data_IF_206518073959
#
_entry.id   IF_206518073959
#
_cell.length_a   1.000
_cell.length_b   1.000
_cell.length_c   1.000
_cell.angle_alpha   90.00
_cell.angle_beta   90.00
_cell.angle_gamma   90.00
#
_symmetry.space_group_name_H-M   'P 1'
#
loop_
_entity.id
_entity.type
_entity.pdbx_description
1 polymer ?
#
# COMPACT_ATOMS: atom_id res chain seq x y z
N UNK A 1 -2.38 8.45 38.51
CA UNK A 1 -1.81 8.34 37.28
C UNK A 1 -2.01 7.17 36.39
N UNK A 2 -2.59 7.78 35.03
CA UNK A 2 -3.30 6.66 34.51
C UNK A 2 -2.25 6.33 33.46
N UNK A 3 -1.87 4.44 33.47
CA UNK A 3 -0.90 3.41 33.06
C UNK A 3 -1.53 3.71 31.93
N UNK A 4 -1.16 3.77 30.55
CA UNK A 4 -1.83 3.37 29.81
C UNK A 4 -1.06 1.94 29.37
N UNK A 5 -2.63 1.29 28.90
CA UNK A 5 -2.06 -0.62 28.70
C UNK A 5 -1.27 -0.48 27.23
N UNK A 6 0.22 -0.88 27.46
CA UNK A 6 0.98 -1.24 26.32
C UNK A 6 0.37 -2.25 25.12
N UNK A 7 -0.14 -1.50 24.47
CA UNK A 7 -0.69 -1.80 22.93
C UNK A 7 0.23 -2.28 22.36
N UNK A 8 0.64 -3.33 21.85
CA UNK A 8 1.63 -3.73 21.00
C UNK A 8 0.91 -4.29 19.86
N UNK A 9 0.73 -3.79 18.68
CA UNK A 9 0.29 -4.29 17.04
C UNK A 9 1.62 -5.13 16.02
N UNK A 10 1.22 -5.76 16.02
CA UNK A 10 1.93 -6.86 14.49
C UNK A 10 2.08 -5.49 13.48
N UNK A 11 3.07 -5.40 12.60
CA UNK A 11 3.26 -4.54 11.43
C UNK A 11 2.02 -5.16 10.10
N UNK A 12 1.96 -6.47 10.12
CA UNK A 12 0.80 -6.96 9.37
C UNK A 12 -0.56 -6.33 9.79
N UNK A 13 -0.67 -6.03 10.97
CA UNK A 13 -2.32 -5.12 10.39
C UNK A 13 -2.42 -4.46 9.67
N UNK A 14 -1.21 -2.85 9.84
CA UNK A 14 -1.44 -2.04 8.39
C UNK A 14 -0.76 -2.30 7.19
N UNK A 15 -0.26 -3.86 7.07
CA UNK A 15 -0.37 -4.27 5.65
C UNK A 15 -1.50 -4.54 4.92
N UNK A 16 -2.82 -4.81 6.18
CA UNK A 16 -4.08 -5.39 5.23
C UNK A 16 -4.59 -4.63 4.48
N UNK A 17 -4.63 -2.77 5.08
CA UNK A 17 -5.42 -2.00 4.39
C UNK A 17 -4.38 -1.59 2.77
N UNK A 18 -3.27 -1.85 2.89
CA UNK A 18 -2.45 -1.84 2.12
C UNK A 18 -2.84 -2.92 0.83
N UNK A 19 -3.15 -4.08 1.61
CA UNK A 19 -3.32 -5.88 0.68
C UNK A 19 -4.85 -5.59 0.02
N UNK A 20 -5.74 -4.72 0.82
CA UNK A 20 -7.54 -4.23 0.35
C UNK A 20 -6.87 -3.47 -0.55
N UNK A 21 -6.36 -2.48 -0.55
CA UNK A 21 -6.42 -1.44 -1.85
C UNK A 21 -5.73 -2.28 -2.70
N UNK A 22 -4.52 -2.92 -2.78
CA UNK A 22 -4.01 -3.88 -4.01
C UNK A 22 -4.52 -4.66 -4.50
N UNK A 23 -5.63 -5.31 -4.00
CA UNK A 23 -6.89 -6.14 -4.43
C UNK A 23 -8.00 -5.86 -5.34
N UNK A 24 -8.19 -4.94 -4.79
CA UNK A 24 -9.57 -3.97 -5.56
C UNK A 24 -8.58 -3.73 -6.60
N UNK A 25 -7.34 -3.27 -6.84
CA UNK A 25 -6.42 -2.18 -7.75
C UNK A 25 -6.17 -3.62 -8.68
N UNK A 26 -5.39 -4.48 -8.48
CA UNK A 26 -5.62 -5.96 -9.41
C UNK A 26 -6.84 -5.96 -10.40
N UNK A 27 -8.38 -6.25 -9.32
CA UNK A 27 -9.52 -6.25 -10.11
C UNK A 27 -9.76 -5.43 -10.95
N UNK A 28 -9.53 -4.52 -10.71
CA UNK A 28 -9.61 -3.09 -11.77
C UNK A 28 -9.16 -3.24 -13.17
N UNK A 29 -7.98 -3.47 -12.73
CA UNK A 29 -6.59 -3.55 -14.02
C UNK A 29 -7.05 -4.79 -14.74
N UNK A 30 -7.75 -5.77 -14.24
CA UNK A 30 -8.12 -7.07 -14.82
C UNK A 30 -8.68 -6.70 -15.88
N UNK A 31 -10.06 -6.04 -15.37
CA UNK A 31 -10.98 -5.22 -15.94
C UNK A 31 -10.84 -4.58 -17.33
N UNK A 32 -10.09 -3.45 -17.12
CA UNK A 32 -9.52 -2.99 -17.84
C UNK A 32 -8.66 -3.30 -19.18
N UNK A 33 -7.65 -4.44 -18.50
CA UNK A 33 -7.36 -5.49 -19.78
C UNK A 33 -8.01 -6.01 -20.62
N UNK A 34 -8.89 -6.94 -19.98
CA UNK A 34 -9.79 -7.85 -20.41
C UNK A 34 -11.25 -6.93 -21.51
N UNK A 35 -11.04 -5.66 -20.97
CA UNK A 35 -11.65 -4.79 -22.13
C UNK A 35 -11.08 -4.42 -23.04
N UNK A 36 -9.83 -4.03 -23.02
CA UNK A 36 -8.70 -3.55 -24.10
C UNK A 36 -8.61 -4.62 -25.42
N UNK A 37 -8.41 -6.24 -24.48
CA UNK A 37 -8.94 -7.16 -25.34
C UNK A 37 -9.76 -7.46 -26.13
N UNK A 38 -10.56 -7.10 -25.91
CA UNK A 38 -12.32 -7.45 -26.08
C UNK A 38 -12.78 -6.35 -27.28
N UNK A 39 -12.53 -5.25 -27.24
CA UNK A 39 -13.22 -3.55 -27.46
C UNK A 39 -11.60 -2.82 -27.99
N UNK A 40 -10.67 -3.07 -27.34
CA UNK A 40 -9.83 -1.67 -27.69
C UNK A 40 -9.42 -1.55 -29.37
N UNK A 41 -9.83 -2.23 -30.19
CA UNK A 41 -9.25 -2.03 -31.71
C UNK A 41 -9.60 -0.45 -31.94
N UNK A 42 -10.76 0.11 -31.12
CA UNK A 42 -11.03 1.34 -32.15
C UNK A 42 -10.43 2.54 -31.03
N UNK A 43 -9.07 2.78 -30.43
CA UNK A 43 -8.14 3.81 -29.69
C UNK A 43 -6.92 3.85 -29.28
N UNK A 44 -6.07 3.25 -30.50
CA UNK A 44 -4.09 3.18 -29.98
C UNK A 44 -3.98 3.85 -28.86
N UNK A 45 -4.37 5.46 -28.89
CA UNK A 45 -4.09 6.34 -27.74
C UNK A 45 -4.18 5.69 -26.27
N UNK A 46 -5.57 4.80 -26.06
CA UNK A 46 -6.30 4.59 -24.92
C UNK A 46 -5.44 3.21 -24.47
N UNK A 47 -5.36 2.71 -25.71
CA UNK A 47 -4.72 1.34 -25.59
C UNK A 47 -3.05 1.53 -24.63
N UNK A 48 -2.11 2.52 -25.46
CA UNK A 48 -0.74 2.90 -24.73
C UNK A 48 -1.02 3.39 -23.26
N UNK A 49 -1.73 3.99 -23.03
CA UNK A 49 -2.06 4.45 -21.98
C UNK A 49 -2.10 3.27 -20.80
N UNK A 50 -3.09 2.93 -20.92
CA UNK A 50 -3.73 1.38 -19.97
C UNK A 50 -2.43 0.62 -19.73
N UNK A 51 -2.15 0.70 -21.16
CA UNK A 51 -0.84 -0.70 -21.44
C UNK A 51 0.33 0.23 -20.20
N UNK A 52 0.93 1.33 -20.57
CA UNK A 52 2.25 1.85 -19.84
C UNK A 52 1.09 1.93 -18.09
N UNK A 53 -0.23 2.71 -18.00
CA UNK A 53 -0.56 2.27 -16.33
C UNK A 53 -0.28 1.35 -15.87
N UNK A 54 -0.96 -0.05 -16.20
CA UNK A 54 -0.76 -1.09 -15.90
C UNK A 54 0.32 -1.67 -15.96
N UNK A 55 1.27 -1.88 -16.73
CA UNK A 55 2.77 -2.42 -16.47
C UNK A 55 3.48 -1.81 -16.06
N UNK A 56 3.34 -0.73 -15.61
CA UNK A 56 4.10 0.54 -14.44
C UNK A 56 3.62 0.25 -13.15
N UNK A 57 2.53 -0.22 -12.95
CA UNK A 57 1.74 -0.52 -11.75
C UNK A 57 2.52 -2.35 -11.24
N UNK A 58 2.03 -2.78 -12.10
CA UNK A 58 2.72 -4.22 -12.29
C UNK A 58 4.08 -4.34 -11.21
N UNK A 59 4.78 -3.23 -12.14
CA UNK A 59 6.55 -3.09 -11.90
C UNK A 59 6.58 -2.50 -10.07
N UNK A 60 5.25 -1.56 -9.92
CA UNK A 60 5.67 -0.80 -8.27
C UNK A 60 5.37 -2.23 -7.30
N UNK A 61 4.33 -2.65 -7.83
CA UNK A 61 3.50 -3.94 -7.11
C UNK A 61 4.49 -4.83 -6.79
N UNK A 62 5.40 -5.23 -7.19
CA UNK A 62 6.24 -6.66 -7.41
C UNK A 62 7.45 -5.85 -6.83
N UNK A 63 7.55 -4.39 -7.37
CA UNK A 63 9.20 -3.93 -6.05
C UNK A 63 8.84 -3.74 -4.77
N UNK A 64 7.33 -3.07 -4.52
CA UNK A 64 6.54 -3.22 -3.17
C UNK A 64 6.86 -4.40 -2.31
N UNK A 65 6.27 -5.63 -2.87
CA UNK A 65 6.21 -6.93 -2.43
C UNK A 65 7.38 -7.65 -2.01
N UNK A 66 8.47 -7.37 -2.89
CA UNK A 66 10.17 -7.39 -3.11
C UNK A 66 9.89 -6.99 -1.66
N UNK A 67 10.78 -5.69 -1.78
CA UNK A 67 10.63 -4.68 -0.60
C UNK A 67 10.49 -5.72 0.78
N UNK A 68 9.15 -5.73 0.79
CA UNK A 68 8.72 -6.18 2.22
C UNK A 68 9.27 -7.53 2.81
N UNK A 69 9.46 -8.32 2.08
CA UNK A 69 9.44 -9.63 2.20
C UNK A 69 10.81 -9.85 2.88
N UNK A 70 11.46 -9.08 3.19
CA UNK A 70 13.10 -8.83 4.11
C UNK A 70 12.36 -8.56 5.68
N UNK A 71 10.91 -8.22 5.56
CA UNK A 71 10.01 -7.87 7.18
C UNK A 71 9.48 -9.09 7.88
N UNK A 72 9.78 -8.99 8.75
CA UNK A 72 8.58 -9.59 9.78
C UNK A 72 7.85 -8.85 9.91
N UNK A 73 6.90 -9.94 9.53
CA UNK A 73 5.24 -9.05 9.62
C UNK A 73 4.70 -9.24 10.72
N UNK A 74 5.31 -10.09 12.03
CA UNK A 74 4.29 -10.49 13.37
C UNK A 74 5.11 -9.73 14.36
N UNK A 75 5.79 -8.60 13.81
CA UNK A 75 7.16 -7.81 14.29
C UNK A 75 6.16 -7.32 15.51
N UNK A 76 5.87 -7.16 16.34
CA UNK A 76 4.88 -6.07 17.32
C UNK A 76 5.78 -5.17 17.39
N UNK A 77 5.25 -3.88 16.86
CA UNK A 77 5.09 -2.45 16.89
C UNK A 77 4.35 -1.81 18.39
N UNK A 78 5.05 -1.71 19.75
CA UNK A 78 4.75 -0.69 20.58
C UNK A 78 4.54 0.66 19.99
N UNK A 79 3.12 1.22 20.65
CA UNK A 79 2.19 2.25 20.31
C UNK A 79 2.68 3.23 21.27
N UNK A 80 3.29 3.06 22.35
CA UNK A 80 3.54 3.70 23.49
C UNK A 80 4.90 4.68 22.60
N UNK A 81 5.45 4.32 21.89
CA UNK A 81 6.95 5.32 21.73
C UNK A 81 6.55 6.22 20.64
N UNK A 82 5.21 5.86 19.51
CA UNK A 82 4.80 6.04 18.75
C UNK A 82 4.08 7.44 18.73
N UNK A 83 4.07 8.05 19.84
CA UNK A 83 2.86 8.93 20.50
C UNK A 83 3.75 10.29 20.46
N UNK A 84 5.08 9.92 21.56
CA UNK A 84 6.13 10.61 21.83
C UNK A 84 7.43 11.28 20.93
N UNK A 85 7.35 10.63 19.38
CA UNK A 85 8.11 11.48 18.72
C UNK A 85 6.98 12.16 17.74
N UNK A 86 5.39 11.88 18.04
CA UNK A 86 5.23 12.99 17.31
C UNK A 86 4.75 14.61 18.07
N UNK A 87 5.55 14.62 19.71
CA UNK A 87 5.56 15.57 20.05
C UNK A 87 6.74 17.14 20.16
N UNK A 88 7.97 16.50 19.91
CA UNK A 88 9.01 17.50 19.76
C UNK A 88 9.77 17.77 18.51
N UNK A 89 9.23 17.17 17.66
CA UNK A 89 10.07 17.34 16.08
C UNK A 89 9.05 19.15 15.43
N UNK A 90 7.85 18.87 15.83
CA UNK A 90 6.60 19.48 15.05
C UNK A 90 6.27 21.01 15.90
N UNK A 91 6.57 20.80 17.11
CA UNK A 91 6.26 21.95 17.92
C UNK A 91 7.05 22.24 19.17
N UNK A 92 8.16 22.19 18.94
CA UNK A 92 8.87 22.82 20.25
C UNK A 92 8.85 23.93 20.71
N UNK A 93 8.36 23.67 21.87
CA UNK A 93 7.88 24.73 23.02
C UNK A 93 6.86 25.43 22.92
N UNK A 94 5.49 25.41 22.84
CA UNK A 94 4.43 26.15 23.30
C UNK A 94 4.03 25.59 25.42
#
# INVERSE_FOLDING_TARGET
MFDLPNISVPVGAFLIVYGAYMMFYVLYSLFNVYHLLRYGVYGFGLYLLVTIFTGGTIILVAGSTFLLMGYDWAHPISLDNTVEYYNEDLFPAL
#
